data_IF_799627058025
#
_entry.id   IF_799627058025
#
_cell.length_a   1.000
_cell.length_b   1.000
_cell.length_c   1.000
_cell.angle_alpha   90.00
_cell.angle_beta   90.00
_cell.angle_gamma   90.00
#
_symmetry.space_group_name_H-M   'P 1'
#
loop_
_entity.id
_entity.type
_entity.pdbx_description
1 polymer ?
#
# COMPACT_ATOMS: atom_id res chain seq x y z
N UNK A 1 24.97 3.27 31.27
CA UNK A 1 24.17 4.14 30.30
C UNK A 1 24.01 3.04 28.83
N UNK A 2 22.94 2.60 29.29
CA UNK A 2 22.80 2.19 27.88
C UNK A 2 21.98 2.43 26.51
N UNK A 3 23.31 3.20 26.12
CA UNK A 3 22.88 4.55 24.90
C UNK A 3 22.81 3.60 23.51
N UNK A 4 21.73 3.32 23.33
CA UNK A 4 20.89 3.33 21.79
C UNK A 4 22.36 2.29 20.71
N UNK A 5 23.16 1.94 20.88
CA UNK A 5 23.91 1.65 20.29
C UNK A 5 23.58 0.22 19.58
N UNK A 6 22.45 -0.53 19.55
CA UNK A 6 21.93 -1.39 19.08
C UNK A 6 20.79 -0.97 17.63
N UNK A 7 20.10 0.37 18.42
CA UNK A 7 19.68 1.16 16.96
C UNK A 7 20.70 1.98 16.23
N UNK A 8 21.52 1.42 14.97
CA UNK A 8 21.91 1.94 14.32
C UNK A 8 21.29 3.28 13.39
N UNK A 9 21.43 4.34 14.09
CA UNK A 9 20.53 5.30 13.60
C UNK A 9 20.47 5.40 11.58
N UNK A 10 21.33 5.02 10.68
CA UNK A 10 21.25 4.83 9.61
C UNK A 10 20.63 3.86 9.10
N UNK A 11 20.66 2.62 9.52
CA UNK A 11 19.77 1.67 9.14
C UNK A 11 18.36 1.86 9.91
N UNK A 12 17.76 2.61 10.88
CA UNK A 12 16.75 2.40 11.29
C UNK A 12 16.07 3.53 10.19
N UNK A 13 16.61 4.93 9.90
CA UNK A 13 16.33 5.75 8.98
C UNK A 13 16.16 5.37 7.72
N UNK A 14 17.21 4.46 7.23
CA UNK A 14 16.69 3.41 6.22
C UNK A 14 15.82 2.98 5.90
N UNK A 15 15.01 1.77 7.29
CA UNK A 15 14.29 0.68 6.60
C UNK A 15 12.96 2.01 7.08
N UNK A 16 12.48 3.31 7.53
CA UNK A 16 11.44 4.01 7.85
C UNK A 16 11.59 4.52 6.21
N UNK A 17 12.59 5.17 5.65
CA UNK A 17 12.34 5.73 3.89
C UNK A 17 11.90 4.50 3.22
N UNK A 18 12.43 3.30 3.22
CA UNK A 18 11.72 2.08 2.30
C UNK A 18 10.66 1.88 2.49
N UNK A 19 9.89 2.23 3.35
CA UNK A 19 8.00 1.53 4.12
C UNK A 19 7.62 3.22 3.64
N UNK A 20 8.21 3.65 3.87
CA UNK A 20 7.59 5.44 2.98
C UNK A 20 7.31 5.38 1.65
N UNK A 21 8.59 4.51 1.12
CA UNK A 21 8.66 4.14 -0.49
C UNK A 21 7.87 3.25 -1.31
N UNK A 22 7.36 2.03 -0.22
CA UNK A 22 6.83 1.20 -0.03
C UNK A 22 4.87 1.99 -0.15
N UNK A 23 4.79 3.12 0.51
CA UNK A 23 3.51 3.38 0.51
C UNK A 23 3.22 4.15 -0.20
N UNK A 24 3.87 5.23 -0.72
CA UNK A 24 3.52 5.63 -2.00
C UNK A 24 3.51 4.99 -3.63
N UNK A 25 4.72 4.12 -3.50
CA UNK A 25 4.25 3.11 -4.74
C UNK A 25 2.92 2.63 -4.58
N UNK A 26 2.71 1.96 -3.17
CA UNK A 26 0.97 1.39 -3.45
C UNK A 26 -0.11 2.17 -4.09
N UNK A 27 0.00 4.03 -3.20
CA UNK A 27 -1.05 4.31 -3.27
C UNK A 27 -1.06 4.94 -5.40
N UNK A 28 -0.15 5.06 -5.47
CA UNK A 28 0.39 4.85 -7.08
C UNK A 28 -0.58 4.06 -7.74
N UNK A 29 -0.48 2.94 -7.67
CA UNK A 29 -0.79 1.81 -8.02
C UNK A 29 -2.30 1.56 -8.13
N UNK A 30 -2.90 1.88 -6.27
CA UNK A 30 -4.21 2.11 -6.34
C UNK A 30 -5.15 2.72 -7.24
N UNK A 31 -3.96 4.07 -7.17
CA UNK A 31 -4.92 5.24 -8.22
C UNK A 31 -4.99 5.07 -9.70
N UNK A 32 -3.56 4.37 -9.91
CA UNK A 32 -4.01 3.73 -11.35
C UNK A 32 -4.76 2.88 -11.69
N UNK A 33 -4.99 1.88 -11.10
CA UNK A 33 -6.15 1.37 -11.40
C UNK A 33 -7.56 1.36 -11.13
N UNK A 34 -7.81 2.36 -10.46
CA UNK A 34 -8.76 3.47 -9.71
C UNK A 34 -9.04 3.97 -11.18
N UNK A 35 -8.18 4.77 -11.62
CA UNK A 35 -8.53 4.92 -12.48
C UNK A 35 -8.74 4.23 -14.37
N UNK A 36 -8.02 3.19 -14.29
CA UNK A 36 -8.21 2.54 -15.19
C UNK A 36 -9.35 1.13 -15.06
N UNK A 37 -10.23 1.29 -13.83
CA UNK A 37 -11.98 1.01 -13.83
C UNK A 37 -12.78 1.73 -14.16
N UNK A 38 -13.42 0.81 -15.03
CA UNK A 38 -14.48 2.42 -16.00
C UNK A 38 -15.97 2.46 -14.95
N UNK A 39 -15.61 2.16 -13.69
CA UNK A 39 -16.46 2.44 -12.45
C UNK A 39 -16.58 2.87 -11.55
N UNK A 40 -17.32 4.15 -10.83
CA UNK A 40 -16.78 5.32 -9.73
C UNK A 40 -16.86 4.26 -8.89
N UNK A 41 -16.07 3.46 -8.55
CA UNK A 41 -15.59 2.90 -7.13
C UNK A 41 -16.17 3.55 -5.78
N UNK A 42 -16.09 4.86 -5.79
CA UNK A 42 -16.67 5.20 -4.44
C UNK A 42 -17.97 4.97 -4.18
N UNK A 43 -18.83 5.23 -5.16
CA UNK A 43 -20.05 5.03 -5.45
C UNK A 43 -20.43 3.82 -5.21
N UNK A 44 -19.75 2.89 -5.83
CA UNK A 44 -20.45 1.33 -5.95
C UNK A 44 -19.81 0.75 -4.85
N UNK A 45 -18.79 0.84 -3.91
CA UNK A 45 -18.69 0.52 -2.49
C UNK A 45 -19.15 1.30 -1.61
N UNK A 46 -19.19 2.48 -1.27
CA UNK A 46 -19.57 3.48 0.14
C UNK A 46 -21.12 3.68 -0.36
N UNK A 47 -21.83 4.24 -1.19
CA UNK A 47 -23.58 4.54 -1.90
C UNK A 47 -24.26 2.98 -1.76
N UNK A 48 -23.50 2.44 -2.75
CA UNK A 48 -24.55 1.12 -3.39
C UNK A 48 -24.14 -0.41 -2.27
N UNK A 49 -23.26 0.01 -1.37
CA UNK A 49 -22.69 -1.54 -0.83
C UNK A 49 -22.08 -2.60 -1.78
N UNK A 50 -21.65 -2.29 -2.96
CA UNK A 50 -21.37 -3.55 -3.71
C UNK A 50 -20.26 -4.38 -2.83
N UNK A 51 -20.44 -5.50 -2.15
CA UNK A 51 -19.61 -5.95 -1.26
C UNK A 51 -18.72 -6.80 -2.88
N UNK A 52 -19.17 -7.49 -3.80
CA UNK A 52 -18.15 -7.90 -5.14
C UNK A 52 -17.23 -6.81 -5.09
N UNK A 53 -17.69 -6.06 -5.37
CA UNK A 53 -16.59 -4.40 -6.03
C UNK A 53 -15.63 -4.39 -4.90
N UNK A 54 -15.80 -4.53 -3.86
CA UNK A 54 -15.02 -4.17 -2.21
C UNK A 54 -13.90 -5.31 -2.18
N UNK A 55 -14.77 -6.51 -2.64
CA UNK A 55 -13.94 -7.76 -2.15
C UNK A 55 -12.75 -7.69 -3.62
N UNK A 56 -13.06 -7.34 -4.79
CA UNK A 56 -11.98 -7.19 -6.24
C UNK A 56 -10.82 -6.00 -5.69
N UNK A 57 -11.49 -4.64 -4.90
CA UNK A 57 -10.74 -4.16 -4.15
C UNK A 57 -9.52 -4.32 -3.94
N UNK A 58 -9.67 -5.05 -2.33
CA UNK A 58 -9.17 -5.41 -1.25
C UNK A 58 -8.30 -6.42 -2.25
N UNK A 59 -8.87 -7.57 -2.77
CA UNK A 59 -7.86 -8.34 -2.94
C UNK A 59 -6.98 -8.17 -3.94
N UNK A 60 -7.11 -6.68 -5.15
CA UNK A 60 -6.60 -6.33 -5.83
C UNK A 60 -4.98 -5.34 -4.76
N UNK A 61 -5.58 -4.73 -3.68
CA UNK A 61 -4.43 -3.95 -2.33
C UNK A 61 -4.01 -5.12 -1.80
N UNK A 62 -4.20 -6.12 -1.79
CA UNK A 62 -3.70 -7.39 -1.20
C UNK A 62 -2.26 -7.76 -1.91
N UNK A 63 -2.49 -7.67 -3.43
CA UNK A 63 -1.91 -8.30 -4.47
C UNK A 63 -1.03 -7.00 -4.53
N UNK A 64 -1.08 -5.68 -4.55
CA UNK A 64 -0.25 -4.63 -5.54
C UNK A 64 1.17 -4.96 -3.91
N UNK A 65 0.39 -5.05 -2.52
CA UNK A 65 1.39 -5.23 -1.54
C UNK A 65 2.48 -6.36 -1.20
N UNK A 66 2.10 -7.39 -1.72
CA UNK A 66 2.72 -8.85 -1.97
C UNK A 66 4.01 -8.18 -3.28
N UNK A 67 3.44 -7.14 -3.92
CA UNK A 67 4.39 -7.28 -5.23
C UNK A 67 5.85 -5.89 -4.28
N UNK A 68 5.09 -5.13 -3.78
CA UNK A 68 6.19 -3.84 -2.99
C UNK A 68 6.91 -4.75 -2.31
N UNK A 69 6.23 -5.89 -1.12
CA UNK A 69 6.74 -6.38 -0.32
C UNK A 69 8.13 -7.42 -0.77
N UNK A 70 7.75 -7.88 -2.00
CA UNK A 70 8.86 -8.70 -2.80
C UNK A 70 9.90 -8.07 -3.31
N UNK A 71 9.47 -6.71 -3.52
CA UNK A 71 10.53 -5.80 -4.20
C UNK A 71 11.26 -4.86 -3.43
N UNK A 72 11.19 -5.00 -1.98
CA UNK A 72 12.00 -4.42 -1.25
C UNK A 72 12.96 -5.05 -0.35
N UNK A 73 12.61 -6.33 -0.77
CA UNK A 73 14.07 -7.31 0.24
C UNK A 73 15.07 -7.46 -0.44
#
# INVERSE_FOLDING_TARGET
>A
MMGFEWLKPAAFLGSILYAIIGVIIFWLAFVIVDKITPYDLWREIVEKQNQALGLVVAAMCLGISIIVAAAIH
#
